data_IF_413857883589
#
_entry.id   IF_413857883589
#
_cell.length_a   1.000
_cell.length_b   1.000
_cell.length_c   1.000
_cell.angle_alpha   90.00
_cell.angle_beta   90.00
_cell.angle_gamma   90.00
#
_symmetry.space_group_name_H-M   'P 1'
#
loop_
_entity.id
_entity.type
_entity.pdbx_description
1 polymer ?
#
# COMPACT_ATOMS: atom_id res chain seq x y z
N UNK A 1 54.75 -10.54 43.30
CA UNK A 1 53.51 -10.49 42.99
C UNK A 1 52.76 -9.99 42.17
N UNK A 2 52.97 -11.33 41.36
CA UNK A 2 52.51 -10.94 39.76
C UNK A 2 50.83 -10.31 39.32
N UNK A 3 50.97 -9.04 38.94
CA UNK A 3 49.71 -8.28 37.85
C UNK A 3 49.95 -9.21 36.83
N UNK A 4 48.16 -10.18 36.88
CA UNK A 4 47.80 -10.79 36.01
C UNK A 4 47.30 -9.71 34.50
N UNK A 5 47.49 -10.89 33.69
CA UNK A 5 47.04 -9.46 32.45
C UNK A 5 45.49 -9.07 32.77
N UNK A 6 45.69 -7.65 32.48
CA UNK A 6 44.29 -6.98 32.49
C UNK A 6 43.22 -7.41 31.12
N UNK A 7 42.34 -8.43 31.51
CA UNK A 7 41.11 -8.36 30.51
C UNK A 7 40.31 -7.49 29.91
N UNK A 8 40.76 -6.99 29.20
CA UNK A 8 39.38 -6.09 28.30
C UNK A 8 38.56 -6.96 27.41
N UNK A 9 37.19 -7.07 27.96
CA UNK A 9 36.22 -7.04 27.24
C UNK A 9 36.11 -6.40 25.99
N UNK A 10 35.75 -6.74 24.61
CA UNK A 10 34.96 -6.01 24.01
C UNK A 10 33.56 -6.09 23.87
N UNK A 11 32.99 -5.08 24.23
CA UNK A 11 31.42 -5.31 24.33
C UNK A 11 31.05 -5.55 23.07
N UNK A 12 30.36 -6.81 23.04
CA UNK A 12 29.75 -7.42 21.48
C UNK A 12 28.87 -6.18 20.79
N UNK A 13 29.75 -5.97 19.93
CA UNK A 13 29.09 -4.98 18.60
C UNK A 13 27.73 -5.49 18.38
N UNK A 14 26.72 -4.54 18.85
CA UNK A 14 25.44 -5.15 18.37
C UNK A 14 25.43 -5.17 16.66
N UNK A 15 25.52 -5.99 15.64
CA UNK A 15 25.70 -6.48 14.58
C UNK A 15 23.99 -6.35 14.02
N UNK A 16 24.04 -4.47 13.65
CA UNK A 16 23.10 -4.04 13.12
C UNK A 16 23.51 -4.18 11.76
N UNK A 17 22.87 -4.94 10.87
CA UNK A 17 23.34 -5.80 9.62
C UNK A 17 22.75 -4.43 8.76
N UNK A 18 23.36 -3.73 8.53
CA UNK A 18 22.80 -3.26 7.17
C UNK A 18 23.26 -3.27 5.93
N UNK A 19 22.06 -3.24 5.08
CA UNK A 19 22.47 -3.53 3.47
C UNK A 19 22.47 -2.58 2.48
N UNK A 20 22.81 -2.52 1.63
CA UNK A 20 23.02 -1.48 0.73
C UNK A 20 21.34 -1.97 -0.31
N UNK A 21 21.09 -0.54 -0.96
CA UNK A 21 20.18 -0.30 -1.31
C UNK A 21 19.54 -1.62 -2.09
N UNK A 22 18.44 -2.25 -3.05
CA UNK A 22 18.51 -2.92 -4.23
C UNK A 22 17.46 -1.99 -4.92
N UNK A 23 18.08 -2.36 -6.17
CA UNK A 23 17.84 -1.87 -6.68
C UNK A 23 16.76 -0.83 -7.66
N UNK A 24 14.98 -1.34 -6.91
CA UNK A 24 14.16 -0.58 -7.37
C UNK A 24 13.72 0.14 -5.99
N UNK A 25 14.68 -0.05 -4.70
CA UNK A 25 15.11 1.24 -3.83
C UNK A 25 15.76 2.21 -4.24
N UNK A 26 16.84 1.80 -5.05
CA UNK A 26 17.77 2.76 -5.32
C UNK A 26 17.24 3.44 -6.39
N UNK A 27 16.00 3.18 -7.44
CA UNK A 27 15.84 4.01 -8.29
C UNK A 27 15.16 4.70 -8.02
N UNK A 28 14.37 4.56 -6.95
CA UNK A 28 13.08 5.82 -6.48
C UNK A 28 13.67 6.46 -5.72
N UNK A 29 14.98 6.62 -4.67
CA UNK A 29 16.01 7.21 -4.52
C UNK A 29 16.38 8.00 -4.99
N UNK A 30 17.47 7.96 -6.32
CA UNK A 30 17.73 8.60 -7.21
C UNK A 30 16.61 9.26 -8.08
N UNK A 31 15.33 8.47 -8.53
CA UNK A 31 14.56 9.60 -9.17
C UNK A 31 13.88 10.86 -7.94
N UNK A 32 13.65 10.72 -7.15
CA UNK A 32 13.81 11.98 -5.89
C UNK A 32 14.65 12.78 -5.91
N UNK A 33 16.13 12.42 -5.94
CA UNK A 33 17.43 13.11 -5.75
C UNK A 33 17.70 13.98 -7.09
N UNK A 34 17.07 13.32 -8.48
CA UNK A 34 17.53 14.20 -9.51
C UNK A 34 16.35 14.91 -9.91
N UNK A 35 15.00 14.77 -8.85
CA UNK A 35 13.92 15.94 -9.07
C UNK A 35 14.51 17.07 -8.39
N UNK A 36 15.17 17.15 -7.08
CA UNK A 36 15.27 17.60 -5.77
C UNK A 36 16.65 18.85 -6.51
N UNK A 37 17.21 18.17 -7.55
CA UNK A 37 18.47 18.65 -7.99
C UNK A 37 17.80 20.12 -8.77
N UNK A 38 16.63 19.96 -9.54
CA UNK A 38 15.87 20.57 -10.91
C UNK A 38 15.17 21.89 -9.95
N UNK A 39 14.69 21.09 -8.88
CA UNK A 39 13.19 22.13 -8.64
C UNK A 39 13.72 22.60 -6.91
N UNK A 40 13.45 23.83 -6.51
CA UNK A 40 13.93 24.31 -5.42
C UNK A 40 12.91 24.15 -4.38
N UNK A 41 11.42 23.61 -4.90
CA UNK A 41 10.67 23.85 -3.88
C UNK A 41 10.98 22.11 -3.60
N UNK A 42 11.95 21.51 -4.01
CA UNK A 42 12.14 20.22 -3.22
C UNK A 42 13.35 19.72 -3.21
N UNK A 43 14.28 20.77 -3.21
CA UNK A 43 15.63 20.29 -3.07
C UNK A 43 16.24 20.02 -1.18
N UNK A 44 14.80 20.88 -0.45
CA UNK A 44 15.01 20.75 0.91
C UNK A 44 13.52 20.67 1.49
N UNK A 45 12.93 19.37 1.32
CA UNK A 45 11.91 18.48 1.49
C UNK A 45 11.56 18.86 3.10
N UNK A 46 12.62 18.38 4.05
CA UNK A 46 12.45 18.51 5.57
C UNK A 46 12.22 20.32 6.42
N UNK A 47 12.64 21.34 5.11
CA UNK A 47 12.68 22.86 5.78
C UNK A 47 11.18 23.39 5.33
N UNK A 48 11.02 22.71 3.91
CA UNK A 48 9.40 23.15 3.67
C UNK A 48 8.73 22.95 4.39
N UNK A 49 8.70 21.56 4.85
CA UNK A 49 7.89 20.89 5.89
C UNK A 49 7.70 21.69 7.00
N UNK A 50 8.78 22.07 7.76
CA UNK A 50 9.08 22.89 9.17
C UNK A 50 8.39 24.17 8.77
N UNK A 51 8.26 25.01 7.53
CA UNK A 51 8.06 26.13 7.48
C UNK A 51 6.41 25.90 6.88
N UNK A 52 5.80 24.72 7.00
CA UNK A 52 4.44 24.53 6.60
C UNK A 52 4.08 24.55 5.42
N UNK A 53 5.32 24.26 4.39
CA UNK A 53 4.94 24.35 3.18
C UNK A 53 4.91 23.02 2.42
N UNK A 54 4.37 22.64 1.42
CA UNK A 54 3.96 21.50 0.50
C UNK A 54 5.22 20.88 -0.69
N UNK A 55 5.95 19.79 -1.07
CA UNK A 55 6.50 19.74 -2.42
C UNK A 55 6.00 20.11 -3.66
N UNK A 56 6.13 20.07 -4.14
CA UNK A 56 5.25 20.29 -6.19
C UNK A 56 4.77 19.06 -6.19
N UNK A 57 4.00 18.75 -6.98
CA UNK A 57 3.06 17.77 -7.22
C UNK A 57 4.15 17.18 -7.39
N UNK A 58 4.83 17.24 -8.72
CA UNK A 58 6.20 15.43 -9.09
C UNK A 58 6.61 15.43 -8.10
N UNK A 59 7.02 15.98 -7.23
CA UNK A 59 8.21 15.66 -6.07
C UNK A 59 6.96 15.04 -5.00
N UNK A 60 5.63 15.41 -5.02
CA UNK A 60 5.07 14.53 -3.93
C UNK A 60 4.63 12.89 -4.54
N UNK A 61 4.85 13.33 -5.99
CA UNK A 61 4.00 11.45 -6.67
C UNK A 61 5.51 11.08 -6.21
N UNK A 62 6.97 11.50 -6.30
CA UNK A 62 7.90 10.95 -6.49
C UNK A 62 8.04 10.13 -4.68
N UNK A 63 7.78 11.36 -4.23
CA UNK A 63 7.99 11.26 -2.17
C UNK A 63 7.06 9.66 -2.33
N UNK A 64 5.72 9.73 -2.50
CA UNK A 64 5.28 8.72 -2.55
C UNK A 64 5.73 7.15 -3.15
N UNK A 65 6.12 7.60 -4.35
CA UNK A 65 7.11 6.06 -4.80
C UNK A 65 8.21 6.02 -3.63
N UNK A 66 8.89 6.44 -3.13
CA UNK A 66 9.84 6.57 -2.30
C UNK A 66 9.17 5.81 -0.77
N UNK A 67 8.03 6.34 -0.43
CA UNK A 67 7.22 5.57 0.83
C UNK A 67 7.13 4.28 0.41
N UNK A 68 6.85 3.62 -0.64
CA UNK A 68 5.96 2.13 -0.45
C UNK A 68 7.52 1.48 -0.76
N UNK A 69 8.58 1.77 -0.46
CA UNK A 69 9.72 0.78 -1.10
C UNK A 69 10.35 1.18 0.35
N UNK A 70 10.71 2.85 1.14
CA UNK A 70 11.49 2.87 2.16
C UNK A 70 11.25 3.35 3.42
N UNK A 71 11.28 3.02 4.82
CA UNK A 71 10.90 3.62 5.98
C UNK A 71 11.45 3.86 6.68
N UNK A 72 11.25 5.22 7.54
CA UNK A 72 12.61 6.18 8.89
C UNK A 72 11.39 5.24 9.91
N UNK A 73 12.12 4.71 10.67
CA UNK A 73 11.61 4.56 12.19
C UNK A 73 13.12 4.72 12.72
N UNK A 74 12.30 5.66 14.10
CA UNK A 74 13.53 6.00 15.06
C UNK A 74 15.13 6.49 14.69
N UNK A 75 15.03 7.80 13.43
CA UNK A 75 16.13 7.75 12.63
C UNK A 75 16.95 6.44 11.81
N UNK A 76 16.22 5.83 11.92
CA UNK A 76 17.14 4.32 11.10
C UNK A 76 16.25 3.96 10.18
N UNK A 77 16.41 3.85 8.52
CA UNK A 77 15.98 3.39 7.17
C UNK A 77 15.66 1.67 7.24
N UNK A 78 14.33 1.76 7.08
CA UNK A 78 13.92 0.34 6.79
C UNK A 78 13.54 0.16 5.05
N UNK A 79 13.57 -1.29 4.76
CA UNK A 79 13.16 -1.15 3.71
C UNK A 79 11.33 -1.32 3.98
N UNK A 80 10.71 -1.31 2.86
CA UNK A 80 9.32 -2.09 3.42
C UNK A 80 8.95 -3.28 2.73
N UNK A 81 9.63 -3.32 1.29
CA UNK A 81 9.54 -4.70 0.69
C UNK A 81 9.78 -5.67 1.50
N UNK A 82 11.25 -5.75 1.56
CA UNK A 82 12.21 -6.41 2.36
C UNK A 82 11.74 -7.27 3.73
N UNK A 83 11.16 -8.04 3.95
CA UNK A 83 11.15 -8.99 5.13
C UNK A 83 11.67 -10.47 5.68
N UNK A 84 12.66 -9.93 6.45
CA UNK A 84 13.63 -11.30 7.08
C UNK A 84 12.82 -11.60 8.16
N UNK A 85 11.81 -12.87 7.66
CA UNK A 85 11.36 -13.38 8.87
C UNK A 85 10.59 -12.17 9.62
N UNK A 86 9.77 -12.00 9.42
CA UNK A 86 9.09 -10.59 9.81
C UNK A 86 9.19 -9.53 10.06
N UNK A 87 10.90 -9.45 10.12
CA UNK A 87 11.62 -8.39 10.32
C UNK A 87 12.17 -7.41 9.40
N UNK A 88 12.01 -5.68 9.46
CA UNK A 88 12.12 -5.12 8.41
C UNK A 88 13.51 -4.94 8.38
N UNK A 89 14.45 -4.89 6.82
CA UNK A 89 15.97 -4.91 7.11
C UNK A 89 16.22 -3.44 6.77
N UNK A 90 17.14 -2.97 7.98
CA UNK A 90 18.02 -2.04 7.55
C UNK A 90 18.87 -1.58 6.53
N UNK A 91 18.34 -0.79 6.08
CA UNK A 91 19.22 -0.24 4.77
C UNK A 91 19.81 1.02 5.26
N UNK A 92 20.98 0.84 4.28
CA UNK A 92 21.87 2.34 4.18
C UNK A 92 21.57 3.20 2.83
N UNK A 93 21.19 4.52 3.21
CA UNK A 93 20.94 5.10 1.73
C UNK A 93 22.28 5.95 1.45
N UNK A 94 22.48 5.36 0.09
CA UNK A 94 23.39 6.28 -0.42
C UNK A 94 23.78 7.78 -0.65
N UNK A 95 25.37 8.16 -0.12
CA UNK A 95 25.45 10.02 -0.11
C UNK A 95 24.92 10.06 -1.02
N UNK A 96 25.22 10.37 -2.70
CA UNK A 96 24.32 10.87 -3.53
C UNK A 96 23.06 10.76 -3.43
N UNK A 97 22.30 10.61 -2.55
CA UNK A 97 20.56 10.41 -2.12
C UNK A 97 20.54 11.14 -0.76
N UNK A 98 21.34 12.24 -0.02
CA UNK A 98 21.14 12.87 1.27
C UNK A 98 19.74 13.76 1.18
N UNK A 99 18.76 14.10 0.26
CA UNK A 99 18.00 14.76 0.17
C UNK A 99 17.07 13.57 0.36
N UNK A 100 16.89 12.31 0.24
CA UNK A 100 16.25 11.48 0.52
C UNK A 100 15.97 11.10 2.21
N UNK A 101 17.45 11.50 2.92
CA UNK A 101 17.59 11.36 4.49
C UNK A 101 16.50 12.30 4.82
N UNK A 102 16.70 14.07 4.44
CA UNK A 102 15.72 14.72 4.89
C UNK A 102 13.87 14.57 4.08
N UNK A 103 13.89 14.29 3.24
CA UNK A 103 12.46 13.38 3.04
C UNK A 103 11.52 12.67 3.85
N UNK A 104 12.55 11.46 4.19
CA UNK A 104 11.91 10.50 5.30
C UNK A 104 11.92 11.04 6.79
N UNK A 105 12.69 12.06 7.45
CA UNK A 105 12.78 12.64 8.59
C UNK A 105 11.19 13.88 8.12
N UNK A 106 11.36 14.56 7.21
CA UNK A 106 9.70 14.54 7.44
C UNK A 106 8.89 14.18 7.48
N UNK A 107 8.95 13.34 6.57
CA UNK A 107 7.76 12.19 6.48
C UNK A 107 7.50 11.28 8.48
N UNK A 108 8.46 11.61 8.91
CA UNK A 108 8.49 11.38 10.56
C UNK A 108 8.10 12.02 11.15
N UNK A 109 8.31 13.26 11.04
CA UNK A 109 7.20 14.30 11.51
C UNK A 109 6.03 14.91 10.94
N UNK A 110 5.79 14.27 10.11
CA UNK A 110 4.00 13.62 9.81
C UNK A 110 3.78 14.43 7.94
N UNK A 111 4.58 14.61 7.49
CA UNK A 111 4.94 15.27 6.32
C UNK A 111 3.30 13.93 5.53
N UNK A 112 2.25 14.16 5.36
CA UNK A 112 1.49 13.76 4.64
C UNK A 112 1.27 13.22 3.43
N UNK A 113 1.80 11.91 3.04
CA UNK A 113 1.68 11.76 1.49
C UNK A 113 0.69 11.18 0.99
N UNK A 114 -0.70 11.49 0.98
CA UNK A 114 -1.44 10.96 0.14
C UNK A 114 -1.68 11.28 -1.33
N UNK A 115 -2.24 10.05 -2.39
CA UNK A 115 -2.17 9.77 -3.24
C UNK A 115 -3.82 10.58 -3.71
N UNK A 116 -3.79 11.68 -4.61
CA UNK A 116 -5.21 12.22 -4.88
C UNK A 116 -5.76 10.80 -5.77
N UNK A 117 -6.08 10.49 -5.05
CA UNK A 117 -7.44 9.42 -6.19
C UNK A 117 -8.18 10.30 -6.55
N UNK A 118 -8.62 10.97 -7.59
CA UNK A 118 -9.56 11.51 -8.48
C UNK A 118 -10.79 10.33 -7.69
N UNK A 119 -12.08 11.03 -7.14
CA UNK A 119 -13.11 10.74 -6.87
C UNK A 119 -14.01 10.51 -7.90
N UNK A 120 -13.88 10.14 -9.05
CA UNK A 120 -14.78 10.23 -10.14
C UNK A 120 -16.18 9.76 -9.70
N UNK A 121 -16.83 10.41 -9.75
CA UNK A 121 -18.23 10.38 -9.41
C UNK A 121 -18.86 9.85 -10.71
N UNK A 122 -19.04 8.85 -11.40
CA UNK A 122 -19.44 8.76 -13.03
C UNK A 122 -21.31 9.28 -12.73
N UNK A 123 -21.66 9.56 -11.88
CA UNK A 123 -23.17 10.25 -11.73
C UNK A 123 -22.98 11.82 -11.58
N UNK A 124 -23.42 12.01 -12.78
CA UNK A 124 -23.60 13.54 -13.12
C UNK A 124 -25.08 13.69 -12.85
N UNK A 125 -26.32 12.90 -12.77
CA UNK A 125 -27.04 13.47 -12.54
C UNK A 125 -27.67 13.05 -10.45
N UNK A 126 -26.65 12.15 -9.96
CA UNK A 126 -26.79 12.59 -8.68
C UNK A 126 -27.19 13.86 -7.71
N UNK A 127 -27.94 14.06 -7.36
CA UNK A 127 -27.97 15.41 -6.63
C UNK A 127 -28.09 14.64 -5.45
N UNK A 128 -26.30 15.01 -4.17
CA UNK A 128 -26.25 14.44 -3.22
C UNK A 128 -27.12 15.59 -2.34
N UNK A 129 -28.39 15.82 -1.29
CA UNK A 129 -28.54 16.52 -0.05
C UNK A 129 -27.64 16.66 0.54
N UNK A 130 -27.55 18.24 0.84
CA UNK A 130 -26.05 18.25 2.42
C UNK A 130 -26.48 17.31 3.29
N UNK A 131 -25.50 16.70 3.79
CA UNK A 131 -25.29 15.75 4.75
C UNK A 131 -25.62 16.91 5.86
N UNK A 132 -26.49 16.79 6.55
CA UNK A 132 -26.89 16.85 8.18
C UNK A 132 -26.31 16.70 9.09
N UNK A 133 -25.05 17.23 9.07
CA UNK A 133 -23.96 17.02 10.25
C UNK A 133 -25.13 17.43 11.72
N UNK A 134 -25.44 16.07 12.10
CA UNK A 134 -26.35 16.05 13.01
C UNK A 134 -25.20 16.26 13.99
N UNK A 135 -25.52 16.98 15.60
CA UNK A 135 -24.72 17.29 16.22
C UNK A 135 -24.65 16.07 16.58
N UNK A 136 -23.37 15.20 17.07
CA UNK A 136 -22.73 14.00 18.02
C UNK A 136 -24.08 14.15 19.44
N UNK A 137 -24.66 13.68 19.32
CA UNK A 137 -25.89 13.59 20.45
C UNK A 137 -24.78 11.87 21.60
N UNK A 138 -24.55 12.54 22.83
CA UNK A 138 -23.85 11.97 23.47
C UNK A 138 -24.48 10.45 23.86
N UNK A 139 -23.53 9.34 24.05
CA UNK A 139 -24.86 8.31 24.28
C UNK A 139 -24.40 8.18 25.72
N UNK A 140 -25.65 8.82 26.26
CA UNK A 140 -25.77 8.77 27.82
C UNK A 140 -27.11 7.50 27.60
N UNK A 141 -26.77 6.22 28.44
CA UNK A 141 -27.56 5.20 28.47
C UNK A 141 -29.14 5.24 28.60
N UNK A 142 -30.04 4.97 28.07
CA UNK A 142 -31.12 5.06 28.23
C UNK A 142 -31.83 4.03 29.93
N UNK A 143 -32.42 5.05 30.56
CA UNK A 143 -33.51 4.30 31.42
C UNK A 143 -34.66 4.50 30.76
N UNK A 144 -35.53 3.45 30.99
CA UNK A 144 -36.44 3.28 30.55
C UNK A 144 -37.49 4.19 31.63
N UNK A 145 -39.06 4.27 31.45
CA UNK A 145 -40.01 4.17 31.07
C UNK A 145 -41.22 5.39 30.37
N UNK A 146 -42.08 5.13 29.62
CA UNK A 146 -43.60 5.19 29.65
C UNK A 146 -44.35 5.16 28.30
N UNK A 147 -44.96 4.23 27.91
CA UNK A 147 -46.39 4.21 27.24
C UNK A 147 -47.10 5.72 27.02
N UNK A 148 -47.27 6.34 25.57
CA UNK A 148 -47.90 6.84 25.27
C UNK A 148 -48.91 6.17 23.98
N UNK A 149 -50.06 5.83 24.15
CA UNK A 149 -50.72 5.74 23.32
C UNK A 149 -51.26 6.21 22.55
N UNK A 150 -51.78 6.88 20.97
CA UNK A 150 -52.98 7.00 20.49
C UNK A 150 -52.47 7.62 19.29
N UNK A 151 -54.03 7.44 18.27
CA UNK A 151 -54.27 6.34 17.88
C UNK A 151 -54.46 6.24 16.21
N UNK A 152 -55.08 5.18 15.92
CA UNK A 152 -55.51 4.63 14.15
C UNK A 152 -56.87 5.27 13.87
N UNK A 153 -56.42 6.21 12.55
CA UNK A 153 -57.35 6.44 11.77
C UNK A 153 -57.26 5.67 10.48
N UNK A 154 -58.15 4.16 10.06
CA UNK A 154 -58.20 3.79 9.28
C UNK A 154 -58.68 4.32 8.28
N UNK A 155 -58.67 3.80 6.59
CA UNK A 155 -58.75 3.66 5.64
C UNK A 155 -58.83 2.73 4.98
N UNK A 156 -60.18 2.35 4.28
CA UNK A 156 -60.30 1.05 4.06
C UNK A 156 -59.79 0.27 3.07
N UNK A 157 -59.17 -1.07 2.91
CA UNK A 157 -59.23 -1.82 1.71
C UNK A 157 -60.01 -3.29 1.69
N UNK A 158 -60.63 -3.20 0.35
CA UNK A 158 -61.46 -4.52 0.23
C UNK A 158 -60.38 -5.88 0.62
N UNK A 159 -60.95 -6.99 0.89
CA UNK A 159 -60.10 -8.42 0.78
C UNK A 159 -60.28 -9.09 -0.46
N UNK A 160 -59.45 -10.23 -0.97
CA UNK A 160 -59.46 -11.18 -0.74
C UNK A 160 -58.10 -11.91 -1.57
N UNK A 161 -57.82 -13.19 -0.63
CA UNK A 161 -57.14 -14.61 -0.34
C UNK A 161 -56.69 -14.77 -2.16
N UNK A 162 -55.23 -14.58 -2.55
CA UNK A 162 -54.65 -16.44 -2.99
C UNK A 162 -53.70 -16.79 -2.72
N UNK A 163 -53.72 -17.70 -1.97
CA UNK A 163 -52.40 -18.83 -1.54
C UNK A 163 -51.62 -19.76 -2.08
N UNK A 164 -50.81 -18.98 -3.47
CA UNK A 164 -50.44 -20.17 -4.25
C UNK A 164 -48.85 -19.99 -4.22
N UNK A 165 -48.50 -21.04 -3.93
CA UNK A 165 -47.25 -21.83 -3.78
C UNK A 165 -46.72 -22.25 -4.82
N UNK A 166 -46.03 -21.33 -5.58
CA UNK A 166 -45.02 -21.90 -6.51
C UNK A 166 -43.67 -21.53 -6.29
N UNK A 167 -42.69 -22.62 -5.74
CA UNK A 167 -42.08 -22.96 -6.72
C UNK A 167 -41.27 -23.11 -7.71
N UNK A 168 -39.86 -23.03 -7.28
CA UNK A 168 -38.66 -22.59 -8.18
C UNK A 168 -38.55 -20.94 -8.49
N UNK A 169 -38.30 -20.32 -7.79
CA UNK A 169 -37.28 -19.52 -8.50
C UNK A 169 -36.22 -18.99 -9.08
N UNK A 170 -36.65 -18.90 -10.23
CA UNK A 170 -35.66 -18.43 -11.46
C UNK A 170 -34.93 -17.01 -11.55
N UNK A 171 -34.37 -16.78 -10.17
CA UNK A 171 -33.46 -16.04 -9.55
C UNK A 171 -31.90 -16.57 -9.61
N UNK A 172 -31.87 -17.85 -9.67
CA UNK A 172 -30.80 -18.68 -8.92
C UNK A 172 -29.34 -19.15 -10.63
N UNK A 173 -30.36 -19.46 -11.91
CA UNK A 173 -29.25 -20.28 -12.85
C UNK A 173 -28.63 -19.32 -13.54
N UNK A 174 -28.19 -18.15 -13.17
CA UNK A 174 -27.25 -17.38 -13.71
C UNK A 174 -25.63 -18.01 -12.81
N UNK A 175 -26.56 -17.80 -11.65
CA UNK A 175 -25.05 -17.82 -10.54
C UNK A 175 -24.32 -19.27 -10.62
N UNK A 176 -25.17 -20.47 -11.31
CA UNK A 176 -24.48 -21.67 -11.35
C UNK A 176 -24.04 -21.67 -13.04
N UNK A 177 -24.28 -21.12 -13.92
CA UNK A 177 -23.61 -20.71 -15.07
C UNK A 177 -22.12 -20.29 -15.07
N UNK A 178 -22.31 -18.91 -14.50
CA UNK A 178 -20.81 -18.30 -14.04
C UNK A 178 -20.03 -18.98 -13.40
N UNK A 179 -20.46 -19.52 -12.34
CA UNK A 179 -19.39 -20.59 -11.36
C UNK A 179 -19.05 -21.68 -12.96
N UNK A 180 -19.51 -22.64 -13.41
CA UNK A 180 -19.42 -23.58 -14.27
C UNK A 180 -18.62 -22.89 -15.29
N UNK A 181 -18.63 -21.73 -16.09
CA UNK A 181 -17.65 -20.69 -16.38
C UNK A 181 -16.56 -20.45 -16.06
N UNK A 182 -16.70 -20.08 -14.77
CA UNK A 182 -14.94 -19.96 -14.21
C UNK A 182 -14.24 -21.05 -14.21
N UNK A 183 -15.06 -22.19 -13.87
CA UNK A 183 -14.21 -23.69 -13.93
C UNK A 183 -13.43 -23.96 -15.15
N UNK A 184 -14.14 -24.09 -16.01
CA UNK A 184 -13.69 -24.22 -17.45
C UNK A 184 -12.62 -23.17 -17.91
N UNK A 185 -12.67 -22.18 -17.83
CA UNK A 185 -11.32 -20.95 -17.31
C UNK A 185 -10.71 -21.70 -16.82
N UNK A 186 -10.59 -22.17 -15.64
CA UNK A 186 -9.57 -22.26 -14.15
C UNK A 186 -8.71 -24.08 -15.12
N UNK A 187 -9.57 -24.99 -16.06
CA UNK A 187 -9.12 -25.54 -16.33
C UNK A 187 -8.39 -25.90 -17.34
N UNK A 188 -8.84 -25.01 -18.49
CA UNK A 188 -8.14 -24.59 -19.83
C UNK A 188 -7.04 -23.77 -20.02
N UNK A 189 -6.71 -23.14 -18.78
CA UNK A 189 -5.50 -22.32 -18.58
C UNK A 189 -4.41 -23.22 -18.80
N UNK A 190 -3.06 -22.90 -19.76
CA UNK A 190 -2.17 -23.69 -19.98
C UNK A 190 -1.28 -23.70 -18.93
N UNK A 191 -1.57 -24.45 -18.14
CA UNK A 191 -0.22 -24.22 -17.05
C UNK A 191 0.95 -24.01 -17.57
N UNK A 192 2.05 -23.00 -17.75
CA UNK A 192 2.73 -22.65 -18.69
C UNK A 192 4.42 -23.20 -18.14
N UNK A 193 4.79 -23.43 -16.29
CA UNK A 193 5.69 -23.92 -16.23
C UNK A 193 5.24 -25.46 -15.46
N UNK A 194 5.42 -26.95 -15.78
CA UNK A 194 6.07 -27.89 -14.90
C UNK A 194 7.24 -28.42 -16.60
N UNK A 195 7.87 -29.09 -15.35
CA UNK A 195 9.48 -29.88 -15.48
C UNK A 195 10.42 -28.97 -15.86
N UNK A 196 10.65 -28.61 -14.81
CA UNK A 196 12.80 -28.39 -15.23
C UNK A 196 13.39 -30.08 -15.46
N UNK A 197 13.54 -29.63 -16.47
CA UNK A 197 14.14 -31.13 -17.10
C UNK A 197 15.78 -30.40 -17.25
N UNK A 198 17.10 -31.20 -17.14
CA UNK A 198 18.43 -30.65 -17.55
C UNK A 198 18.29 -31.33 -19.11
N UNK A 199 18.89 -30.70 -19.82
CA UNK A 199 19.28 -30.58 -20.91
C UNK A 199 19.66 -29.64 -21.64
N UNK A 200 20.88 -29.99 -22.10
CA UNK A 200 22.13 -28.66 -22.47
C UNK A 200 21.79 -28.16 -23.72
N UNK A 201 22.09 -27.04 -23.18
CA UNK A 201 22.79 -25.51 -24.56
C UNK A 201 23.55 -26.07 -25.24
N UNK A 202 23.17 -25.49 -26.75
CA UNK A 202 24.25 -25.89 -27.95
C UNK A 202 25.07 -24.43 -27.93
N UNK A 203 26.15 -25.14 -27.76
CA UNK A 203 27.29 -23.78 -27.91
C UNK A 203 27.28 -23.81 -29.67
N UNK A 204 26.73 -21.78 -29.52
CA UNK A 204 27.48 -21.82 -31.37
C UNK A 204 28.83 -21.82 -31.50
N UNK A 205 28.82 -23.02 -32.95
CA UNK A 205 30.34 -22.74 -33.35
C UNK A 205 31.03 -21.69 -33.48
N UNK A 206 32.51 -22.26 -32.97
CA UNK A 206 33.29 -21.35 -33.37
C UNK A 206 33.93 -21.58 -35.06
N UNK A 207 33.49 -19.93 -35.97
CA UNK A 207 34.03 -19.79 -37.31
C UNK A 207 35.42 -19.24 -36.60
N UNK A 208 36.09 -20.33 -37.33
CA UNK A 208 38.18 -20.18 -37.38
C UNK A 208 38.24 -19.68 -38.54
N UNK A 209 37.95 -18.31 -38.91
CA UNK A 209 38.58 -18.11 -40.35
C UNK A 209 39.82 -16.63 -40.39
N UNK A 210 41.21 -17.45 -40.42
CA UNK A 210 42.08 -16.62 -40.50
C UNK A 210 42.65 -16.71 -41.91
N UNK A 211 43.30 -15.86 -42.22
CA UNK A 211 44.14 -15.76 -43.86
C UNK A 211 43.30 -15.62 -44.80
N UNK A 212 43.92 -14.33 -45.68
CA UNK A 212 44.81 -13.28 -45.77
C UNK A 212 44.44 -12.16 -46.47
#
# INVERSE_FOLDING_TARGET
MAIGPRQVGFAPIPATYSRLPHDDELYVMKAFARHASHCSACAHPYEVHRKGGSLCSKGHQRAIDVAEYVINKAGQTFSVVDLDGNRRVQMEIPADCAVVRELLKAMERGLRLRRKVPLTSYDETYHVPPRVIQPTFEHRRPQEPRFIRKPVLETALPPTSHREKHSHSGRGSLYEADMKERERRYKSRPTYYSAGSRGALPVPAKDDGYYY
#
